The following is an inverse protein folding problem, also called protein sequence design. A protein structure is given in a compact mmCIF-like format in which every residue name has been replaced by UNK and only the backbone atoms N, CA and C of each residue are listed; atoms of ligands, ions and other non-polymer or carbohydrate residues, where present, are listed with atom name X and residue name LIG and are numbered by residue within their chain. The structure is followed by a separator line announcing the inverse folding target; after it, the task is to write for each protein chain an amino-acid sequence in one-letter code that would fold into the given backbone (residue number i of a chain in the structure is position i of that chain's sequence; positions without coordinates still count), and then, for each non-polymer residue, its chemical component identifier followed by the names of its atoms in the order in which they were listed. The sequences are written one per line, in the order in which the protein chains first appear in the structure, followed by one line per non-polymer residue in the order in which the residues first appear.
data_IF_743650068516
#
_entry.id   IF_743650068516
#
_cell.length_a   1.000
_cell.length_b   1.000
_cell.length_c   1.000
_cell.angle_alpha   90.00
_cell.angle_beta   90.00
_cell.angle_gamma   90.00
#
_symmetry.space_group_name_H-M   'P 1'
#
loop_
_entity.id
_entity.type
_entity.pdbx_description
1 polymer ?
#
# COMPACT_ATOMS: atom_id res chain seq x y z
N UNK A 1 19.43 19.46 -14.37
CA UNK A 1 20.95 18.95 -14.07
C UNK A 1 20.52 17.53 -12.86
N UNK A 2 21.40 16.14 -13.29
CA UNK A 2 21.34 15.06 -14.08
C UNK A 2 21.15 14.80 -12.31
N UNK A 3 22.01 15.68 -11.49
CA UNK A 3 21.85 15.08 -10.10
C UNK A 3 20.65 15.14 -9.24
N UNK A 4 20.05 15.76 -9.49
CA UNK A 4 18.41 15.96 -8.89
C UNK A 4 17.76 14.83 -8.88
N UNK A 5 17.66 13.92 -9.90
CA UNK A 5 17.11 12.58 -10.40
C UNK A 5 17.23 11.62 -9.66
N UNK A 6 18.17 11.09 -8.55
CA UNK A 6 17.79 10.25 -7.19
C UNK A 6 17.84 10.80 -5.73
N UNK A 7 17.60 12.39 -5.91
CA UNK A 7 16.82 12.52 -4.61
C UNK A 7 15.58 12.57 -4.65
N UNK A 8 14.94 13.07 -6.15
CA UNK A 8 13.30 12.91 -6.13
C UNK A 8 12.98 11.14 -6.11
N UNK A 9 13.56 10.44 -6.98
CA UNK A 9 13.59 8.76 -6.80
C UNK A 9 13.47 8.36 -5.31
N UNK A 10 14.06 8.79 -4.47
CA UNK A 10 14.27 8.73 -2.75
C UNK A 10 12.84 9.22 -2.02
N UNK A 11 12.05 10.34 -2.40
CA UNK A 11 11.21 10.96 -2.06
C UNK A 11 9.98 10.09 -2.18
N UNK A 12 9.86 9.31 -3.43
CA UNK A 12 8.45 8.60 -3.95
C UNK A 12 8.77 7.45 -4.02
N UNK A 13 9.57 7.27 -3.23
CA UNK A 13 9.33 5.70 -2.67
C UNK A 13 8.58 5.28 -1.44
N UNK A 14 7.71 4.27 -1.25
CA UNK A 14 7.09 3.90 -0.17
C UNK A 14 8.35 3.74 0.95
N UNK A 15 7.56 4.27 2.02
CA UNK A 15 8.15 4.06 3.38
C UNK A 15 8.20 2.49 3.82
N UNK A 16 8.63 2.13 4.53
CA UNK A 16 8.25 0.62 5.02
C UNK A 16 6.92 0.43 6.03
N UNK A 17 6.94 1.94 6.42
CA UNK A 17 6.04 1.83 7.76
C UNK A 17 4.67 2.18 6.66
N UNK A 18 4.46 2.35 5.43
CA UNK A 18 3.32 2.18 4.42
C UNK A 18 3.29 0.79 3.49
N UNK A 19 4.34 0.27 3.70
CA UNK A 19 4.24 -0.67 3.26
C UNK A 19 3.66 -1.49 4.01
N UNK A 20 4.14 -1.69 5.28
CA UNK A 20 3.28 -2.83 6.31
C UNK A 20 1.85 -2.60 6.33
N UNK A 21 1.99 -1.08 6.39
CA UNK A 21 -0.15 -0.38 6.53
C UNK A 21 -0.60 -1.02 5.40
N UNK A 22 -0.03 -0.67 4.07
CA UNK A 22 -0.64 -1.71 2.71
C UNK A 22 -0.97 -3.04 2.72
N UNK A 23 0.56 -3.02 3.42
CA UNK A 23 0.00 -5.31 3.53
C UNK A 23 -1.26 -5.57 4.39
N UNK A 24 -1.18 -4.91 5.48
CA UNK A 24 -2.60 -5.41 6.46
C UNK A 24 -3.80 -5.04 6.19
N UNK A 25 -3.81 -3.75 5.07
CA UNK A 25 -4.95 -3.08 4.72
C UNK A 25 -5.55 -3.94 3.19
N UNK A 26 -4.96 -5.08 2.65
CA UNK A 26 -4.83 -5.57 1.66
C UNK A 26 -5.51 -7.25 2.47
N UNK A 27 -5.02 -7.63 3.31
CA UNK A 27 -4.93 -9.08 4.28
C UNK A 27 -6.45 -8.52 4.91
N UNK A 28 -6.50 -7.36 5.53
CA UNK A 28 -8.07 -6.90 5.90
C UNK A 28 -9.32 -7.07 5.16
N UNK A 29 -8.93 -6.51 3.91
CA UNK A 29 -10.75 -6.70 3.16
C UNK A 29 -10.05 -8.07 2.43
N UNK A 30 -9.10 -8.90 2.13
CA UNK A 30 -9.41 -10.10 1.36
C UNK A 30 -10.33 -11.20 2.51
N UNK A 31 -9.95 -11.19 3.73
CA UNK A 31 -10.57 -11.64 4.52
C UNK A 31 -11.69 -11.43 5.24
N UNK A 32 -12.20 -10.08 5.30
CA UNK A 32 -13.94 -9.43 4.92
C UNK A 32 -14.28 -10.10 3.77
N UNK A 33 -13.65 -10.04 2.31
CA UNK A 33 -14.29 -10.69 0.84
C UNK A 33 -14.68 -12.27 1.22
N UNK A 34 -13.47 -12.95 1.99
CA UNK A 34 -14.25 -14.16 2.15
C UNK A 34 -14.90 -14.50 3.06
N UNK A 35 -15.45 -13.72 3.80
CA UNK A 35 -16.76 -13.87 4.81
C UNK A 35 -17.86 -12.89 4.28
N UNK A 36 -17.96 -12.24 3.25
CA UNK A 36 -18.85 -12.03 2.16
C UNK A 36 -19.18 -10.62 2.05
N UNK A 37 -18.08 -10.08 2.97
CA UNK A 37 -17.60 -8.44 3.49
C UNK A 37 -17.09 -7.86 2.57
N UNK A 38 -17.88 -6.45 1.99
CA UNK A 38 -17.36 -5.51 1.36
C UNK A 38 -16.28 -4.85 1.36
N UNK A 39 -16.21 -4.80 3.33
CA UNK A 39 -15.57 -3.85 4.06
C UNK A 39 -15.22 -4.46 5.07
N UNK A 40 -13.99 -4.42 5.76
CA UNK A 40 -12.92 -4.32 6.66
C UNK A 40 -12.83 -3.14 7.74
N UNK A 41 -12.59 -3.59 8.90
CA UNK A 41 -12.10 -2.87 10.12
C UNK A 41 -10.32 -3.33 10.32
N UNK A 42 -9.84 -2.04 10.15
CA UNK A 42 -8.74 -2.11 10.53
C UNK A 42 -7.99 -1.42 12.04
N UNK A 43 -8.14 -1.91 13.22
CA UNK A 43 -8.08 -1.21 14.15
C UNK A 43 -9.39 -0.44 13.98
N UNK A 44 -8.81 1.46 14.33
CA UNK A 44 -10.31 2.25 13.91
C UNK A 44 -10.53 2.56 13.07
N UNK A 45 -9.88 2.06 11.77
CA UNK A 45 -10.11 2.61 10.27
C UNK A 45 -10.71 1.57 9.76
N UNK A 46 -11.86 2.02 9.27
CA UNK A 46 -13.13 1.09 8.26
C UNK A 46 -12.05 0.97 6.62
N UNK A 47 -11.96 -0.20 6.12
CA UNK A 47 -11.16 -0.18 5.06
C UNK A 47 -12.58 -0.74 3.90
N UNK A 48 -12.25 0.09 2.79
CA UNK A 48 -13.14 -0.49 1.86
C UNK A 48 -12.61 -0.92 0.73
N UNK A 49 -13.17 -1.05 -0.87
CA UNK A 49 -12.07 -1.33 -1.87
C UNK A 49 -11.58 -0.21 -2.62
N UNK A 50 -11.66 0.97 -1.84
CA UNK A 50 -11.20 2.40 -2.75
C UNK A 50 -9.94 2.30 -1.70
N UNK A 51 -9.36 2.38 0.09
CA UNK A 51 -8.77 2.32 0.78
C UNK A 51 -8.02 1.11 -0.09
N UNK A 52 -7.88 -0.42 0.00
CA UNK A 52 -7.64 -1.47 -0.53
C UNK A 52 -6.77 -1.56 -2.09
N UNK A 53 -7.13 -0.49 -2.61
CA UNK A 53 -6.78 -0.08 -3.55
C UNK A 53 -5.68 0.88 -3.91
N UNK A 54 -5.94 1.79 -3.12
CA UNK A 54 -4.57 2.25 -2.81
C UNK A 54 -3.32 1.86 -2.30
N UNK A 55 -3.88 1.21 -1.08
CA UNK A 55 -2.87 0.16 -0.18
C UNK A 55 -2.23 -1.02 -1.41
N UNK A 56 -2.79 -1.45 -2.21
CA UNK A 56 -2.06 -2.38 -3.64
C UNK A 56 -1.29 -1.54 -4.60
N UNK A 57 -1.36 0.05 -5.19
CA UNK A 57 -0.40 0.75 -5.55
C UNK A 57 0.61 1.14 -4.86
N UNK A 58 1.22 1.17 -3.99
CA UNK A 58 1.66 1.33 -2.81
C UNK A 58 2.83 0.36 -2.51
N UNK A 59 1.74 -1.15 -2.67
CA UNK A 59 2.86 -2.27 -2.74
C UNK A 59 3.32 -2.58 -4.14
N UNK A 60 3.01 -2.19 -4.96
CA UNK A 60 3.13 -2.62 -6.48
C UNK A 60 4.77 -1.47 -6.32
N UNK A 61 4.21 -0.33 -6.10
CA UNK A 61 5.44 0.46 -6.48
C UNK A 61 6.49 -0.03 -5.76
N UNK A 62 6.10 -0.20 -4.48
CA UNK A 62 7.50 -0.91 -3.02
C UNK A 62 8.16 -2.08 -4.55
N UNK A 63 7.36 -2.82 -4.90
CA UNK A 63 8.02 -3.94 -5.53
C UNK A 63 8.74 -3.49 -6.74
N UNK A 64 8.46 -2.39 -7.43
CA UNK A 64 9.53 -1.91 -8.70
C UNK A 64 10.58 -0.94 -7.97
N UNK A 65 10.66 -0.18 -6.90
CA UNK A 65 11.94 -0.22 -6.08
C UNK A 65 13.04 -1.42 -6.06
N UNK A 66 12.05 -2.07 -5.28
CA UNK A 66 13.14 -3.58 -5.31
C UNK A 66 13.71 -4.48 -6.10
N UNK A 67 13.29 -4.46 -7.15
CA UNK A 67 13.98 -4.81 -8.03
C UNK A 67 14.66 -4.52 -9.40
N UNK A 68 15.06 -2.62 -8.75
CA UNK A 68 16.23 -1.99 -9.35
C UNK A 68 17.32 -1.91 -7.94
#
# INVERSE_FOLDING_TARGET
HPLQIEHIHNVYKPTKEEIEYAEKVVAALEEAEKRGSGVASLGRKMIDAPVAKRARKVLKLARQYRSK
#
